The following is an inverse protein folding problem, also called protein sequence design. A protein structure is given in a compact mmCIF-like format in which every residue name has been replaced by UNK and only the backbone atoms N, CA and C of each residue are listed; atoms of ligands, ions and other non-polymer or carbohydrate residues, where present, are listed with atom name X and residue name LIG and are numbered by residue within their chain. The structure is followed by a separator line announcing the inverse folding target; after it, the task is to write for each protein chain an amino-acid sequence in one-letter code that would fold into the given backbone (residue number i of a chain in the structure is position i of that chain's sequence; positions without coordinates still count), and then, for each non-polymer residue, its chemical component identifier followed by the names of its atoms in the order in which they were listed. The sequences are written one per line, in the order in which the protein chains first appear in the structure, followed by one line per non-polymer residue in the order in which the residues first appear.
data_IF_281219618032
#
_entry.id   IF_281219618032
#
_cell.length_a   1.000
_cell.length_b   1.000
_cell.length_c   1.000
_cell.angle_alpha   90.00
_cell.angle_beta   90.00
_cell.angle_gamma   90.00
#
_symmetry.space_group_name_H-M   'P 1'
#
loop_
_entity.id
_entity.type
_entity.pdbx_description
1 polymer ?
#
# COMPACT_ATOMS: atom_id res chain seq x y z
N UNK A 1 -0.41 -8.48 26.82
CA UNK A 1 -0.88 -9.91 26.74
C UNK A 1 -1.95 -9.77 27.38
N UNK A 2 -3.38 -10.58 26.58
CA UNK A 2 -4.71 -9.85 26.86
C UNK A 2 -5.02 -10.08 28.43
N UNK A 3 -5.30 -9.03 28.94
CA UNK A 3 -5.95 -9.21 30.66
C UNK A 3 -7.41 -10.17 30.73
N UNK A 4 -8.12 -10.48 29.25
CA UNK A 4 -9.27 -11.02 30.05
C UNK A 4 -9.08 -12.49 30.13
N UNK A 5 -9.92 -13.55 31.26
CA UNK A 5 -9.77 -14.83 31.41
C UNK A 5 -10.36 -15.70 30.26
N UNK A 6 -10.26 -16.54 30.19
CA UNK A 6 -10.60 -17.71 29.07
C UNK A 6 -12.24 -17.73 29.11
N UNK A 7 -12.66 -17.91 30.73
CA UNK A 7 -13.92 -17.68 31.18
C UNK A 7 -14.98 -16.48 30.25
N UNK A 8 -14.39 -15.17 30.54
CA UNK A 8 -14.71 -13.71 30.00
C UNK A 8 -14.87 -14.16 28.49
N UNK A 9 -13.61 -14.44 27.50
CA UNK A 9 -13.62 -14.62 25.83
C UNK A 9 -14.97 -15.31 25.93
N UNK A 10 -15.27 -16.32 26.47
CA UNK A 10 -16.15 -17.61 26.11
C UNK A 10 -17.42 -16.84 26.36
N UNK A 11 -17.95 -16.38 27.54
CA UNK A 11 -19.01 -15.71 27.89
C UNK A 11 -19.41 -14.18 26.32
N UNK A 12 -18.64 -13.52 26.30
CA UNK A 12 -18.91 -12.57 25.21
C UNK A 12 -19.43 -13.41 24.06
N UNK A 13 -18.32 -14.37 23.72
CA UNK A 13 -18.91 -15.09 22.42
C UNK A 13 -20.01 -15.69 22.53
N UNK A 14 -20.21 -16.39 23.69
CA UNK A 14 -22.16 -16.61 23.95
C UNK A 14 -23.17 -16.16 23.51
N UNK A 15 -22.99 -14.50 24.32
CA UNK A 15 -23.57 -13.25 24.12
C UNK A 15 -23.62 -13.43 22.72
N UNK A 16 -23.06 -13.38 22.17
CA UNK A 16 -22.98 -13.31 20.45
C UNK A 16 -23.20 -13.98 19.41
N UNK A 17 -23.62 -15.28 20.22
CA UNK A 17 -23.84 -16.47 19.42
C UNK A 17 -22.71 -16.73 18.76
N UNK A 18 -21.29 -17.09 18.78
CA UNK A 18 -20.45 -17.33 18.53
C UNK A 18 -19.55 -18.57 18.81
N UNK A 19 -19.14 -19.44 18.30
CA UNK A 19 -18.45 -20.85 18.57
C UNK A 19 -17.23 -20.50 19.81
N UNK A 20 -17.66 -21.28 21.29
CA UNK A 20 -16.66 -20.82 22.25
C UNK A 20 -15.46 -22.05 22.31
N UNK A 21 -16.10 -22.58 21.49
CA UNK A 21 -14.16 -23.64 21.15
C UNK A 21 -13.29 -23.01 20.98
N UNK A 22 -12.00 -23.44 20.87
CA UNK A 22 -10.99 -23.15 20.85
C UNK A 22 -9.87 -22.89 21.73
N UNK A 23 -8.23 -22.56 21.59
CA UNK A 23 -7.43 -21.87 22.68
C UNK A 23 -7.66 -20.11 22.80
N UNK A 24 -7.46 -19.74 23.54
CA UNK A 24 -7.49 -18.18 24.01
C UNK A 24 -7.11 -17.39 23.06
N UNK A 25 -5.71 -17.50 22.19
CA UNK A 25 -5.63 -16.83 20.81
C UNK A 25 -7.19 -17.11 19.99
N UNK A 26 -7.27 -18.33 19.62
CA UNK A 26 -8.45 -18.19 18.98
C UNK A 26 -10.31 -17.63 19.15
N UNK A 27 -9.91 -17.55 20.49
CA UNK A 27 -11.51 -17.13 20.81
C UNK A 27 -11.39 -15.34 20.76
N UNK A 28 -9.94 -14.50 21.18
CA UNK A 28 -9.78 -12.97 20.74
C UNK A 28 -9.79 -13.29 19.21
N UNK A 29 -9.24 -13.90 18.41
CA UNK A 29 -9.22 -13.68 16.97
C UNK A 29 -10.46 -13.10 16.76
N UNK A 30 -11.77 -14.19 16.72
CA UNK A 30 -12.93 -14.71 16.54
C UNK A 30 -13.62 -13.26 17.64
N UNK A 31 -13.24 -12.95 18.19
CA UNK A 31 -14.18 -11.54 19.04
C UNK A 31 -13.46 -10.18 18.26
N UNK A 32 -12.06 -10.18 18.10
CA UNK A 32 -11.92 -9.38 16.70
C UNK A 32 -12.38 -9.12 15.67
N UNK A 33 -12.81 -10.58 14.83
CA UNK A 33 -13.01 -10.82 13.91
C UNK A 33 -14.66 -10.27 13.54
N UNK A 34 -15.71 -10.31 14.45
CA UNK A 34 -16.51 -9.91 14.85
C UNK A 34 -17.02 -8.15 15.46
N UNK A 35 -16.03 -8.04 15.14
CA UNK A 35 -16.20 -6.05 15.40
C UNK A 35 -16.01 -5.85 17.21
N UNK A 36 -14.99 -6.60 17.67
CA UNK A 36 -14.83 -6.62 19.16
C UNK A 36 -14.08 -5.58 19.15
N UNK A 37 -13.82 -4.60 19.80
CA UNK A 37 -12.38 -3.76 19.55
C UNK A 37 -11.33 -3.93 20.74
N UNK A 38 -10.41 -3.88 20.52
CA UNK A 38 -9.47 -4.62 21.64
C UNK A 38 -9.35 -3.58 22.80
N UNK A 39 -10.07 -2.62 22.67
CA UNK A 39 -10.05 -1.57 24.22
C UNK A 39 -11.27 -2.06 25.15
N UNK A 40 -12.29 -2.64 24.39
CA UNK A 40 -13.24 -3.65 25.02
C UNK A 40 -12.62 -4.86 25.98
N UNK A 41 -11.58 -4.99 25.35
CA UNK A 41 -11.05 -6.11 25.92
C UNK A 41 -9.83 -6.31 26.73
N UNK A 42 -9.77 -4.70 27.11
CA UNK A 42 -9.12 -4.22 28.28
C UNK A 42 -9.76 -3.33 29.13
N UNK A 43 -11.05 -3.36 29.19
CA UNK A 43 -11.86 -2.91 30.36
C UNK A 43 -12.30 -3.62 31.29
N UNK A 44 -11.72 -4.43 32.20
CA UNK A 44 -12.61 -4.96 33.19
C UNK A 44 -11.64 -5.25 33.97
N UNK A 45 -10.58 -4.15 34.44
CA UNK A 45 -10.25 -3.90 35.91
C UNK A 45 -10.19 -2.76 36.54
N UNK A 46 -11.95 -2.89 37.33
CA UNK A 46 -12.50 -2.43 38.37
C UNK A 46 -13.68 -2.88 39.12
N UNK A 47 -13.53 -3.62 40.14
CA UNK A 47 -14.78 -4.29 40.95
C UNK A 47 -14.38 -3.58 42.27
N UNK A 48 -15.41 -2.71 43.04
CA UNK A 48 -15.63 -2.87 44.39
C UNK A 48 -17.29 -3.31 44.16
N UNK A 49 -17.37 -4.32 44.38
CA UNK A 49 -18.05 -4.67 45.55
C UNK A 49 -19.05 -3.43 46.64
N UNK A 50 -19.89 -4.75 47.24
CA UNK A 50 -20.95 -3.84 48.39
C UNK A 50 -21.72 -2.99 47.52
N UNK A 51 -23.04 -2.56 48.00
CA UNK A 51 -24.53 -3.41 48.37
C UNK A 51 -25.71 -2.63 47.82
N UNK A 52 -27.37 -3.87 48.03
CA UNK A 52 -28.26 -3.39 46.99
C UNK A 52 -28.89 -2.40 47.33
N UNK A 53 -29.92 -1.48 46.62
CA UNK A 53 -30.79 -1.06 47.51
C UNK A 53 -31.61 0.10 45.81
N UNK A 54 -32.73 -0.90 45.80
CA UNK A 54 -33.99 -0.54 44.91
C UNK A 54 -34.36 0.71 44.35
N UNK A 55 -35.25 0.00 43.28
CA UNK A 55 -36.13 0.82 42.42
C UNK A 55 -35.96 1.54 40.87
N UNK A 56 -36.46 0.89 39.73
CA UNK A 56 -37.18 1.47 38.39
C UNK A 56 -37.64 2.99 38.13
N UNK A 57 -37.22 3.20 37.24
CA UNK A 57 -38.11 3.73 36.47
C UNK A 57 -37.55 4.96 35.09
N UNK A 58 -37.75 4.59 34.17
CA UNK A 58 -37.83 5.00 32.90
C UNK A 58 -36.10 5.52 32.06
N UNK A 59 -36.36 5.83 31.22
CA UNK A 59 -35.18 5.87 29.59
C UNK A 59 -34.76 7.57 29.43
N UNK A 60 -33.72 7.80 29.65
CA UNK A 60 -33.42 8.85 28.82
C UNK A 60 -32.10 8.63 28.01
N UNK A 61 -32.09 8.70 26.65
CA UNK A 61 -31.15 8.48 25.60
C UNK A 61 -30.33 9.92 25.62
N UNK A 62 -29.70 9.63 25.93
CA UNK A 62 -28.86 11.15 25.13
C UNK A 62 -27.23 11.17 25.17
N UNK A 63 -26.41 10.14 25.43
CA UNK A 63 -24.91 10.57 25.73
C UNK A 63 -24.59 9.74 24.08
N UNK A 64 -24.75 8.75 23.46
CA UNK A 64 -24.39 8.35 22.13
C UNK A 64 -23.78 8.83 20.93
N UNK A 65 -24.39 10.15 20.79
CA UNK A 65 -24.38 10.88 19.74
C UNK A 65 -23.06 12.12 19.74
N UNK A 66 -22.62 12.30 20.79
CA UNK A 66 -21.60 13.16 20.71
C UNK A 66 -20.11 12.33 20.58
N UNK A 67 -19.81 11.06 21.42
CA UNK A 67 -18.87 10.37 21.05
C UNK A 67 -18.87 10.35 19.78
N UNK A 68 -19.65 9.75 19.12
CA UNK A 68 -19.74 9.80 17.51
C UNK A 68 -19.17 10.63 16.73
N UNK A 69 -19.64 12.03 17.07
CA UNK A 69 -19.91 13.62 16.49
C UNK A 69 -18.01 13.84 16.57
N UNK A 70 -17.49 13.59 17.81
CA UNK A 70 -15.93 13.93 18.47
C UNK A 70 -15.42 13.15 17.00
N UNK A 71 -15.06 11.87 17.35
CA UNK A 71 -15.16 10.78 16.05
C UNK A 71 -14.69 11.35 14.71
N UNK A 72 -15.46 11.11 14.01
CA UNK A 72 -16.19 11.91 12.97
C UNK A 72 -15.44 13.50 12.42
N UNK A 73 -15.57 14.37 13.46
CA UNK A 73 -14.70 15.32 13.41
C UNK A 73 -13.29 15.21 13.53
N UNK A 74 -12.45 14.79 14.56
CA UNK A 74 -11.49 13.89 14.58
C UNK A 74 -10.99 13.60 13.02
N UNK A 75 -11.89 12.42 12.42
CA UNK A 75 -11.26 11.88 11.13
C UNK A 75 -11.31 13.24 9.83
N UNK A 76 -12.08 13.57 9.83
CA UNK A 76 -12.55 15.10 9.22
C UNK A 76 -10.84 15.90 9.18
N UNK A 77 -10.80 15.84 10.23
CA UNK A 77 -9.07 16.74 10.81
C UNK A 77 -8.29 16.14 10.29
N UNK A 78 -8.55 14.85 10.50
CA UNK A 78 -6.61 13.99 9.64
C UNK A 78 -7.12 14.42 8.27
N UNK A 79 -8.62 13.78 7.69
CA UNK A 79 -8.65 13.76 6.15
C UNK A 79 -7.82 14.91 5.41
N UNK A 80 -8.54 16.32 6.39
CA UNK A 80 -8.03 17.53 5.66
C UNK A 80 -6.09 17.95 5.32
N UNK A 81 -6.09 16.85 6.93
CA UNK A 81 -4.02 17.21 6.97
C UNK A 81 -3.81 16.43 5.82
N UNK A 82 -3.76 15.30 5.32
CA UNK A 82 -3.82 14.59 4.73
C UNK A 82 -3.79 14.75 3.40
N UNK A 83 -4.70 15.20 2.51
CA UNK A 83 -5.29 16.62 1.23
C UNK A 83 -3.94 16.89 1.69
N UNK A 84 -3.84 18.46 2.13
CA UNK A 84 -2.52 19.01 1.76
C UNK A 84 -1.10 18.34 2.22
N UNK A 85 -0.84 17.46 2.74
CA UNK A 85 0.32 16.71 2.34
C UNK A 85 0.22 16.08 1.56
N UNK A 86 -0.82 15.20 0.74
CA UNK A 86 -0.30 14.93 -0.57
C UNK A 86 -0.51 15.95 -1.98
N UNK A 87 -1.04 17.51 -1.78
CA UNK A 87 -0.60 18.50 -2.30
C UNK A 87 0.60 18.57 -2.39
N UNK A 88 1.36 19.18 -1.23
CA UNK A 88 2.75 19.35 -0.94
C UNK A 88 3.87 18.15 -1.68
N UNK A 89 3.59 17.31 -1.49
CA UNK A 89 4.55 15.98 -2.15
C UNK A 89 4.09 16.04 -3.24
N UNK A 90 2.82 16.01 -4.01
CA UNK A 90 2.75 16.51 -5.67
C UNK A 90 3.67 17.65 -5.76
N UNK A 91 3.55 18.64 -5.47
CA UNK A 91 4.37 19.83 -5.73
C UNK A 91 6.13 19.90 -5.51
N UNK A 92 6.64 19.00 -4.52
CA UNK A 92 7.65 18.66 -4.56
C UNK A 92 7.92 17.62 -5.30
N UNK A 93 7.16 16.60 -5.78
CA UNK A 93 7.96 15.53 -6.97
C UNK A 93 7.81 16.54 -7.85
N UNK A 94 7.02 17.33 -8.42
CA UNK A 94 6.73 18.07 -9.44
C UNK A 94 8.25 18.67 -9.83
N UNK A 95 8.67 19.58 -8.61
CA UNK A 95 10.14 20.49 -8.77
C UNK A 95 11.13 19.84 -8.86
N UNK A 96 10.90 18.42 -8.13
CA UNK A 96 12.88 17.11 -8.01
C UNK A 96 12.20 17.00 -9.60
N UNK A 97 11.11 16.50 -10.41
CA UNK A 97 11.00 16.62 -11.68
C UNK A 97 11.71 17.55 -12.62
N UNK A 98 11.57 18.49 -12.13
CA UNK A 98 12.00 19.98 -12.66
C UNK A 98 13.24 20.16 -12.81
N UNK A 99 13.93 19.74 -11.71
CA UNK A 99 15.35 19.64 -11.10
C UNK A 99 15.88 18.76 -11.74
N UNK A 100 15.44 17.77 -12.27
CA UNK A 100 16.12 16.28 -12.94
C UNK A 100 16.37 16.67 -14.19
N UNK A 101 14.85 17.50 -14.84
CA UNK A 101 14.94 17.66 -16.24
C UNK A 101 15.69 18.37 -16.62
N UNK A 102 16.10 19.82 -15.52
CA UNK A 102 16.86 20.90 -16.02
C UNK A 102 18.65 20.20 -15.69
N UNK A 103 18.56 19.60 -14.66
CA UNK A 103 19.88 18.81 -14.76
C UNK A 103 20.07 17.87 -15.82
N UNK A 104 19.18 17.03 -16.72
CA UNK A 104 19.61 16.42 -17.36
C UNK A 104 19.36 17.07 -18.82
N UNK A 105 18.49 18.43 -19.18
CA UNK A 105 18.53 18.99 -20.43
C UNK A 105 19.76 19.74 -20.77
N UNK A 106 20.71 20.14 -20.08
CA UNK A 106 22.44 20.67 -19.88
C UNK A 106 23.08 19.40 -20.26
N UNK A 107 22.81 18.19 -19.99
CA UNK A 107 23.86 17.25 -20.26
C UNK A 107 23.16 15.60 -21.07
N UNK A 108 21.68 15.12 -20.51
CA UNK A 108 20.86 14.08 -21.42
C UNK A 108 20.30 14.73 -22.32
N UNK A 109 19.72 16.10 -22.97
CA UNK A 109 18.87 16.04 -23.76
C UNK A 109 19.36 16.22 -25.15
N UNK A 110 20.90 16.33 -25.19
CA UNK A 110 21.46 16.22 -26.50
C UNK A 110 22.35 14.76 -26.78
N UNK A 111 22.52 14.34 -25.77
CA UNK A 111 22.50 12.65 -25.08
C UNK A 111 21.42 11.45 -25.62
N UNK A 112 20.47 11.67 -25.54
CA UNK A 112 19.01 11.44 -25.91
C UNK A 112 18.92 10.89 -27.17
N UNK A 113 18.70 12.56 -27.61
CA UNK A 113 19.12 12.63 -29.10
C UNK A 113 20.19 12.55 -29.65
N UNK A 114 21.09 11.89 -29.60
CA UNK A 114 22.14 11.51 -30.25
C UNK A 114 21.51 9.67 -30.50
N UNK A 115 21.46 9.67 -28.92
CA UNK A 115 21.44 8.07 -28.83
C UNK A 115 20.48 7.56 -29.41
N UNK A 116 18.94 8.09 -30.08
CA UNK A 116 17.98 7.76 -30.41
C UNK A 116 18.28 7.77 -32.49
N UNK A 117 19.01 8.87 -32.71
CA UNK A 117 19.78 8.84 -34.04
C UNK A 117 20.71 7.92 -34.17
N UNK A 118 21.99 7.91 -33.43
CA UNK A 118 23.04 6.42 -33.47
C UNK A 118 21.86 4.87 -33.63
N UNK A 119 20.85 4.74 -32.78
CA UNK A 119 19.41 3.71 -32.60
C UNK A 119 19.12 3.64 -34.35
N UNK A 120 18.23 4.78 -35.26
CA UNK A 120 17.80 4.59 -36.08
C UNK A 120 19.22 4.31 -36.84
N UNK A 121 20.29 4.67 -37.15
CA UNK A 121 21.43 4.59 -37.72
C UNK A 121 21.52 2.84 -38.30
N UNK A 122 21.67 2.47 -36.79
CA UNK A 122 22.14 0.95 -36.34
C UNK A 122 20.76 -0.09 -36.86
N UNK A 123 19.56 0.58 -37.01
CA UNK A 123 18.13 -0.07 -37.35
C UNK A 123 17.99 0.27 -38.94
N UNK A 124 18.19 1.17 -39.63
CA UNK A 124 18.83 1.17 -41.22
C UNK A 124 20.19 0.66 -41.68
N UNK A 125 20.70 0.42 -41.08
CA UNK A 125 22.12 -0.58 -41.33
C UNK A 125 21.68 -1.97 -41.36
N UNK A 126 20.52 -2.43 -40.30
CA UNK A 126 20.44 -3.51 -40.30
C UNK A 126 18.98 -4.12 -41.37
N UNK A 127 18.49 -2.98 -41.72
CA UNK A 127 17.63 -3.09 -41.93
C UNK A 127 16.14 -3.62 -41.69
N UNK A 128 15.08 -4.24 -42.24
CA UNK A 128 13.85 -5.01 -41.91
C UNK A 128 13.90 -6.21 -42.21
N UNK A 129 13.83 -7.23 -41.02
CA UNK A 129 13.81 -8.35 -41.73
C UNK A 129 12.15 -8.93 -42.33
N UNK A 130 12.43 -9.55 -43.70
CA UNK A 130 11.41 -9.62 -44.66
C UNK A 130 10.73 -10.95 -43.99
N UNK A 131 11.07 -12.12 -43.68
CA UNK A 131 10.94 -13.18 -43.36
C UNK A 131 11.40 -14.27 -44.57
N UNK A 132 12.26 -13.45 -45.64
CA UNK A 132 12.85 -14.50 -46.52
C UNK A 132 13.78 -15.31 -46.12
N UNK A 133 14.16 -16.59 -46.72
CA UNK A 133 15.42 -17.45 -46.32
C UNK A 133 16.54 -16.89 -46.69
N UNK A 134 16.86 -15.98 -47.80
CA UNK A 134 18.38 -15.21 -48.54
C UNK A 134 18.24 -13.71 -47.55
N UNK A 135 17.32 -13.74 -46.60
CA UNK A 135 17.40 -11.91 -45.87
C UNK A 135 18.01 -12.88 -44.20
N UNK A 136 17.43 -13.66 -44.42
CA UNK A 136 18.46 -14.19 -42.70
C UNK A 136 19.88 -14.53 -42.61
N UNK A 137 20.33 -15.09 -43.57
CA UNK A 137 21.61 -14.73 -43.86
C UNK A 137 22.39 -13.29 -43.84
N UNK A 138 21.77 -12.76 -44.22
CA UNK A 138 22.14 -11.29 -44.58
C UNK A 138 22.07 -9.61 -43.45
N UNK A 139 21.07 -10.60 -42.77
CA UNK A 139 20.57 -10.08 -41.37
C UNK A 139 21.19 -10.34 -40.34
N UNK A 140 21.50 -12.04 -40.13
CA UNK A 140 22.31 -12.50 -39.30
C UNK A 140 23.77 -12.05 -39.21
N UNK A 141 24.08 -11.72 -40.49
CA UNK A 141 26.43 -11.26 -40.54
C UNK A 141 25.83 -10.01 -40.22
N UNK A 142 24.37 -9.01 -40.33
CA UNK A 142 24.71 -7.26 -39.83
C UNK A 142 24.79 -7.01 -38.80
N UNK A 143 23.98 -8.19 -37.91
CA UNK A 143 23.51 -7.95 -36.49
C UNK A 143 25.09 -8.51 -35.97
N UNK A 144 25.83 -9.75 -36.34
CA UNK A 144 26.39 -10.42 -35.41
C UNK A 144 27.77 -9.09 -35.65
N UNK A 145 27.90 -8.69 -37.01
CA UNK A 145 28.48 -7.50 -37.17
C UNK A 145 28.79 -6.15 -35.98
N UNK A 146 27.42 -5.70 -36.02
CA UNK A 146 27.47 -4.92 -34.82
C UNK A 146 27.31 -5.53 -33.53
N UNK A 147 27.02 -6.58 -33.04
CA UNK A 147 27.43 -7.22 -31.99
C UNK A 147 28.87 -7.21 -31.56
N UNK A 148 29.73 -7.71 -33.12
CA UNK A 148 31.55 -7.63 -32.46
C UNK A 148 31.77 -6.23 -32.64
N UNK A 149 31.37 -5.27 -33.27
CA UNK A 149 31.79 -3.84 -33.27
C UNK A 149 31.62 -2.99 -32.36
N UNK A 150 30.12 -3.39 -31.51
CA UNK A 150 29.72 -2.76 -30.21
C UNK A 150 30.26 -3.43 -28.79
N UNK A 151 30.81 -4.81 -29.03
CA UNK A 151 31.22 -5.45 -27.90
C UNK A 151 29.73 -5.58 -27.22
N UNK A 152 28.76 -5.80 -27.69
CA UNK A 152 27.82 -6.09 -26.94
C UNK A 152 27.43 -7.28 -26.61
N UNK A 153 28.09 -8.16 -25.85
CA UNK A 153 27.56 -9.33 -25.17
C UNK A 153 26.20 -9.55 -24.86
N UNK A 154 25.41 -10.59 -24.76
CA UNK A 154 24.44 -11.01 -24.56
C UNK A 154 23.74 -11.04 -22.87
N UNK A 155 24.78 -10.18 -22.50
CA UNK A 155 25.30 -10.04 -20.64
C UNK A 155 24.50 -8.30 -20.43
N UNK A 156 24.11 -7.62 -21.16
CA UNK A 156 23.11 -6.18 -21.24
C UNK A 156 21.66 -6.51 -21.49
N UNK A 157 21.15 -7.46 -21.91
CA UNK A 157 19.73 -7.27 -22.40
C UNK A 157 18.69 -8.43 -21.09
N UNK A 158 19.32 -8.31 -20.17
CA UNK A 158 18.41 -8.75 -18.42
C UNK A 158 18.77 -7.76 -17.68
N UNK A 159 18.34 -6.51 -17.62
CA UNK A 159 17.57 -5.34 -16.52
C UNK A 159 16.35 -5.09 -16.75
#
# INVERSE_FOLDING_TARGET
MSALSVADLKEMLKRMNLATTGVKVELVKRLMDAGVSAEALSIRGDVPDETPGTKSTEPQPGTSDQATGDITNREIEILRRERELATREIELLRRELELLRTAQSVTGGAAARTSVKKWQELKDLVGEFSGNNLDFDRWDKQINKLLAAYDLDDHEAKA
#
